data_IF_073958031631
#
_entry.id   IF_073958031631
#
_cell.length_a   1.000
_cell.length_b   1.000
_cell.length_c   1.000
_cell.angle_alpha   90.00
_cell.angle_beta   90.00
_cell.angle_gamma   90.00
#
_symmetry.space_group_name_H-M   'P 1'
#
loop_
_entity.id
_entity.type
_entity.pdbx_description
1 polymer ?
#
# COMPACT_ATOMS: atom_id res chain seq x y z
N UNK A 1 16.28 5.34 7.28
CA UNK A 1 14.42 4.96 7.08
C UNK A 1 13.90 5.98 7.09
N UNK A 2 12.93 6.52 6.71
CA UNK A 2 12.08 7.72 6.59
C UNK A 2 11.26 7.30 6.26
N UNK A 3 10.03 7.38 6.76
CA UNK A 3 8.56 6.50 6.60
C UNK A 3 7.51 7.90 7.06
N UNK A 4 6.89 8.28 5.92
CA UNK A 4 5.98 9.48 5.49
C UNK A 4 4.43 9.67 5.31
N UNK A 5 3.76 9.24 6.34
CA UNK A 5 2.32 9.29 6.26
C UNK A 5 1.76 10.07 5.00
N UNK A 6 1.29 10.16 3.96
CA UNK A 6 0.89 10.67 2.68
C UNK A 6 -1.23 10.17 3.33
N UNK A 7 -1.58 9.19 3.90
CA UNK A 7 -2.62 9.54 4.89
C UNK A 7 -2.95 8.74 5.73
N UNK A 8 -3.72 9.18 6.72
CA UNK A 8 -4.09 8.95 7.72
C UNK A 8 -5.51 9.25 8.11
N UNK A 9 -6.09 9.06 9.22
CA UNK A 9 -7.67 9.52 9.96
C UNK A 9 -7.52 10.62 10.52
N UNK A 10 -6.44 11.10 11.11
CA UNK A 10 -6.01 12.24 11.44
C UNK A 10 -4.38 12.76 10.76
N UNK A 11 -4.34 13.93 10.85
CA UNK A 11 -3.23 15.06 10.84
C UNK A 11 -2.58 16.08 11.59
N UNK A 12 -0.94 15.61 11.84
CA UNK A 12 -0.69 16.39 12.75
C UNK A 12 -0.25 18.26 12.11
N UNK A 13 -0.21 17.75 10.94
CA UNK A 13 0.54 18.89 9.76
C UNK A 13 -0.53 20.09 9.23
N UNK A 14 -2.33 19.48 9.29
CA UNK A 14 -2.50 19.66 8.66
C UNK A 14 -3.13 19.37 7.51
N UNK A 15 -2.38 18.35 6.50
CA UNK A 15 -3.16 18.15 5.35
C UNK A 15 -4.64 17.16 5.57
N UNK A 16 -5.30 17.45 4.39
CA UNK A 16 -6.43 16.63 4.25
C UNK A 16 -6.91 14.98 4.41
N UNK A 17 -7.24 14.65 5.29
CA UNK A 17 -7.30 13.62 6.01
C UNK A 17 -8.83 13.00 5.26
N UNK A 18 -8.69 11.27 5.50
CA UNK A 18 -9.82 10.45 5.10
C UNK A 18 -9.51 9.26 5.65
N UNK A 19 -10.24 8.71 6.09
CA UNK A 19 -10.23 7.33 6.66
C UNK A 19 -9.71 6.15 5.60
N UNK A 20 -7.98 5.34 6.38
CA UNK A 20 -7.16 4.72 5.67
C UNK A 20 -5.72 5.03 6.09
N UNK A 21 -5.19 4.20 5.22
CA UNK A 21 -3.61 4.46 5.45
C UNK A 21 -2.64 4.61 4.05
N UNK A 22 -1.88 5.65 3.71
CA UNK A 22 -0.95 5.59 3.03
C UNK A 22 0.32 5.97 3.51
N UNK A 23 1.69 5.06 3.53
CA UNK A 23 2.91 5.52 4.21
C UNK A 23 3.96 5.87 2.29
N UNK A 24 4.70 6.19 2.36
CA UNK A 24 6.02 6.62 1.66
C UNK A 24 6.93 6.34 2.38
N UNK A 25 7.73 5.18 1.97
CA UNK A 25 9.03 5.23 2.76
C UNK A 25 10.35 4.58 2.02
N UNK A 26 11.39 5.56 2.14
CA UNK A 26 12.90 5.82 2.17
C UNK A 26 13.65 5.18 2.69
N UNK A 27 14.51 3.82 2.20
CA UNK A 27 15.52 3.12 3.02
C UNK A 27 16.59 3.76 2.89
N UNK A 28 17.42 3.09 4.05
CA UNK A 28 18.80 3.61 3.67
C UNK A 28 19.75 3.61 2.32
N UNK A 29 19.23 2.11 1.89
CA UNK A 29 19.67 1.46 0.68
C UNK A 29 19.15 2.93 -0.82
N UNK A 30 18.62 3.56 -0.70
CA UNK A 30 17.86 4.26 -1.58
C UNK A 30 16.70 3.74 -2.11
N UNK A 31 16.25 2.63 -1.98
CA UNK A 31 14.97 1.76 -2.78
C UNK A 31 13.74 2.80 -1.27
N UNK A 32 12.83 3.01 -2.34
CA UNK A 32 11.32 3.68 -2.31
C UNK A 32 10.24 3.09 -2.46
N UNK A 33 9.53 3.06 -0.97
CA UNK A 33 8.26 2.31 -1.72
C UNK A 33 6.87 2.69 -1.41
N UNK A 34 5.54 2.63 -1.65
CA UNK A 34 4.31 3.16 -1.03
C UNK A 34 4.08 1.70 -0.45
N UNK A 35 3.07 1.95 0.66
CA UNK A 35 2.52 0.92 1.61
C UNK A 35 1.41 1.47 1.64
N UNK A 36 0.13 0.97 0.72
CA UNK A 36 -1.35 1.24 1.03
C UNK A 36 -1.64 2.51 0.51
N UNK A 37 -2.33 3.19 -0.18
CA UNK A 37 -2.72 3.89 -1.05
C UNK A 37 -3.98 4.51 -0.38
N UNK A 38 -4.61 4.64 1.02
CA UNK A 38 -5.73 4.88 1.41
C UNK A 38 -7.00 4.62 -0.03
N UNK A 39 -8.43 5.49 0.31
CA UNK A 39 -9.71 5.11 -0.18
C UNK A 39 -9.90 5.74 -1.78
N UNK A 40 -9.18 6.81 -1.54
CA UNK A 40 -9.27 7.91 -2.98
C UNK A 40 -7.91 8.32 -3.31
N UNK A 41 -7.72 9.29 -4.12
CA UNK A 41 -6.43 9.98 -4.88
C UNK A 41 -5.89 10.91 -3.75
N UNK A 42 -6.11 10.91 -2.26
CA UNK A 42 -6.39 11.99 -1.26
C UNK A 42 -4.43 11.61 -0.88
N UNK A 43 -4.09 10.68 -1.08
CA UNK A 43 -2.96 10.24 -0.77
C UNK A 43 -1.48 10.93 -1.42
N UNK A 44 -2.03 11.04 -2.77
CA UNK A 44 -1.07 11.70 -3.73
C UNK A 44 -1.52 12.84 -3.82
N UNK A 45 -2.04 13.97 -3.63
CA UNK A 45 -2.85 15.10 -3.43
C UNK A 45 -1.29 15.63 -2.37
N UNK A 46 -2.02 15.01 -1.14
CA UNK A 46 -1.03 14.88 -0.24
C UNK A 46 0.55 14.31 -0.40
N UNK A 47 1.21 13.40 -1.09
CA UNK A 47 2.29 13.58 -1.61
C UNK A 47 2.93 15.15 -2.42
N UNK A 48 2.27 15.47 -3.02
CA UNK A 48 2.55 16.47 -3.79
C UNK A 48 2.76 17.38 -3.10
N UNK A 49 1.91 18.11 -2.60
CA UNK A 49 2.19 19.00 -1.27
C UNK A 49 3.58 18.41 -0.32
N UNK A 50 3.95 17.74 0.34
CA UNK A 50 4.63 17.13 0.57
C UNK A 50 6.50 17.29 -0.45
N UNK A 51 6.20 17.50 -1.70
CA UNK A 51 7.00 17.22 -2.29
C UNK A 51 7.70 15.93 -2.60
N UNK A 52 6.88 15.24 -2.87
CA UNK A 52 6.86 13.40 -2.63
C UNK A 52 6.40 12.96 -4.16
N UNK A 53 7.26 12.96 -5.00
CA UNK A 53 7.09 11.78 -6.54
C UNK A 53 6.75 10.61 -5.93
N UNK A 54 5.48 10.39 -6.20
CA UNK A 54 5.21 8.96 -6.57
C UNK A 54 5.96 8.15 -7.77
N UNK A 55 6.14 8.62 -8.62
CA UNK A 55 7.27 7.87 -9.81
C UNK A 55 8.33 7.44 -9.15
N UNK A 56 8.79 7.63 -8.10
CA UNK A 56 9.94 7.74 -8.08
C UNK A 56 10.08 6.28 -7.04
N UNK A 57 8.87 5.78 -6.61
CA UNK A 57 8.63 4.35 -5.93
C UNK A 57 9.19 3.03 -6.66
N UNK A 58 9.96 2.44 -6.13
CA UNK A 58 10.86 1.25 -6.90
C UNK A 58 9.30 -0.10 -6.78
N UNK A 59 8.56 0.54 -6.05
CA UNK A 59 7.49 -0.90 -5.99
C UNK A 59 6.13 -0.34 -4.59
N UNK A 60 5.34 -0.81 -4.62
CA UNK A 60 4.14 -0.45 -3.78
C UNK A 60 3.47 -1.74 -3.24
N UNK A 61 3.56 -1.79 -1.88
CA UNK A 61 2.49 -2.87 -0.94
C UNK A 61 1.14 -2.91 -0.62
N UNK A 62 0.17 -3.52 -1.39
CA UNK A 62 -1.04 -3.92 -0.55
C UNK A 62 -1.00 -4.53 0.93
N UNK A 63 -1.30 -4.10 2.05
CA UNK A 63 -1.53 -4.61 2.93
C UNK A 63 -2.87 -5.95 2.77
N UNK A 64 -3.85 -5.32 2.43
CA UNK A 64 -5.01 -5.86 2.28
C UNK A 64 -6.20 -5.49 1.36
N UNK A 65 -6.92 -6.49 1.28
CA UNK A 65 -8.02 -5.77 -0.53
C UNK A 65 -9.24 -5.01 0.21
N UNK A 66 -9.02 -4.01 0.94
CA UNK A 66 -9.96 -3.26 1.86
C UNK A 66 -9.82 -2.13 0.77
N UNK A 67 -10.53 -1.14 0.63
CA UNK A 67 -10.74 0.14 -0.11
C UNK A 67 -10.43 0.91 0.32
N UNK A 68 -10.27 0.99 1.85
CA UNK A 68 -9.44 2.06 2.48
C UNK A 68 -8.35 1.88 2.49
N UNK A 69 -7.27 0.90 1.78
CA UNK A 69 -6.33 1.05 2.34
C UNK A 69 -5.84 0.55 0.59
N UNK A 70 -6.53 -0.05 -0.61
CA UNK A 70 -6.52 0.03 -1.85
C UNK A 70 -7.00 0.80 -2.79
N UNK A 71 -7.65 1.50 -2.00
CA UNK A 71 -9.02 2.00 -3.25
C UNK A 71 -8.00 3.14 -4.06
N UNK A 72 -7.02 4.09 -3.70
CA UNK A 72 -6.09 4.62 -4.50
C UNK A 72 -5.22 3.84 -5.54
N UNK A 73 -5.33 2.48 -5.60
CA UNK A 73 -4.55 1.71 -6.65
C UNK A 73 -4.53 2.16 -7.49
N UNK A 74 -5.81 2.62 -8.54
CA UNK A 74 -6.01 3.03 -10.04
C UNK A 74 -5.42 4.18 -10.19
N UNK A 75 -5.06 5.47 -9.14
CA UNK A 75 -4.43 6.87 -8.94
C UNK A 75 -2.93 6.12 -8.97
N UNK A 76 -2.44 4.93 -8.51
CA UNK A 76 -0.90 4.61 -8.35
C UNK A 76 -0.41 4.53 -9.54
N UNK A 77 -1.29 3.22 -10.05
CA UNK A 77 -1.06 2.48 -11.45
C UNK A 77 -1.03 3.91 -12.34
N UNK A 78 -1.79 4.93 -12.72
CA UNK A 78 -1.66 5.76 -13.41
C UNK A 78 -0.39 6.61 -13.08
N UNK A 79 -0.35 7.58 -11.84
CA UNK A 79 1.29 8.18 -11.80
C UNK A 79 2.27 7.10 -11.82
N UNK A 80 2.38 5.86 -11.40
CA UNK A 80 3.52 5.37 -11.68
C UNK A 80 3.34 4.40 -12.82
N UNK A 81 4.48 4.31 -13.61
CA UNK A 81 4.03 3.32 -14.96
C UNK A 81 4.79 2.39 -14.86
N UNK A 82 6.07 2.29 -13.74
CA UNK A 82 6.91 0.87 -13.90
C UNK A 82 6.64 -0.24 -12.73
N UNK A 83 6.39 0.56 -11.74
CA UNK A 83 6.41 -0.17 -10.46
C UNK A 83 5.77 -1.51 -10.14
N UNK A 84 5.73 -2.22 -9.53
CA UNK A 84 5.32 -3.46 -9.58
C UNK A 84 4.12 -3.32 -7.85
N UNK A 85 3.09 -3.49 -7.79
CA UNK A 85 2.38 -4.00 -6.47
C UNK A 85 2.19 -4.97 -6.27
N UNK A 86 2.65 -5.45 -4.62
CA UNK A 86 2.90 -6.57 -4.26
C UNK A 86 1.51 -6.94 -2.84
N UNK A 87 1.09 -7.87 -3.29
CA UNK A 87 -0.65 -7.88 -2.19
C UNK A 87 -0.59 -9.01 -2.18
N UNK A 88 -1.51 -9.68 -1.39
CA UNK A 88 -2.28 -11.42 -1.08
C UNK A 88 -3.22 -11.40 -2.66
N UNK A 89 -3.03 -12.94 -3.31
CA UNK A 89 -3.93 -13.09 -3.82
C UNK A 89 -5.25 -13.15 -3.79
N UNK A 90 -5.53 -12.87 -2.20
CA UNK A 90 -6.72 -12.64 -2.04
C UNK A 90 -7.86 -11.32 -2.06
N UNK A 91 -6.37 -10.61 -2.17
CA UNK A 91 -6.67 -9.05 -2.20
C UNK A 91 -8.07 -8.82 -3.06
N UNK A 92 -8.27 -9.15 -3.97
CA UNK A 92 -9.04 -9.01 -5.27
C UNK A 92 -10.62 -9.85 -5.05
N UNK A 93 -10.66 -10.81 -3.90
CA UNK A 93 -11.49 -11.58 -3.31
C UNK A 93 -12.52 -10.51 -3.06
N UNK A 94 -13.90 -11.09 -2.86
CA UNK A 94 -15.00 -10.46 -2.63
C UNK A 94 -15.09 -9.73 -0.78
N UNK A 95 -14.69 -8.72 -0.36
CA UNK A 95 -15.22 -8.19 0.60
C UNK A 95 -16.11 -7.24 1.14
N UNK A 96 -16.82 -7.92 1.94
CA UNK A 96 -18.35 -7.22 2.67
C UNK A 96 -18.00 -6.56 4.48
N UNK A 97 -18.70 -5.90 4.35
CA UNK A 97 -18.55 -5.55 6.08
C UNK A 97 -20.11 -5.94 5.86
N UNK A 98 -20.58 -6.68 6.91
CA UNK A 98 -21.85 -7.43 7.12
C UNK A 98 -22.57 -7.91 5.93
N UNK A 99 -23.84 -7.82 5.71
CA UNK A 99 -24.12 -8.65 4.58
C UNK A 99 -24.19 -7.77 3.17
N UNK A 100 -24.08 -6.92 3.45
CA UNK A 100 -24.69 -6.18 2.35
C UNK A 100 -23.77 -5.02 1.82
N UNK A 101 -22.46 -4.56 2.69
CA UNK A 101 -21.66 -3.33 1.91
C UNK A 101 -20.79 -4.05 1.82
N UNK A 102 -20.89 -3.78 0.13
CA UNK A 102 -18.88 -4.32 -0.46
C UNK A 102 -18.04 -3.32 0.10
N UNK A 103 -16.84 -3.58 0.77
CA UNK A 103 -16.02 -2.97 1.25
C UNK A 103 -14.25 -3.59 0.13
N UNK A 104 -14.76 -4.11 -1.01
CA UNK A 104 -13.53 -4.63 -1.61
C UNK A 104 -12.80 -3.86 -2.91
N UNK A 105 -11.94 -4.18 -3.70
CA UNK A 105 -11.06 -2.91 -4.59
C UNK A 105 -12.07 -3.66 -5.68
N UNK A 106 -11.82 -2.62 -6.27
CA UNK A 106 -12.20 -2.74 -8.29
C UNK A 106 -11.45 -3.90 -8.76
N UNK A 107 -12.28 -4.99 -8.92
CA UNK A 107 -11.60 -6.17 -10.15
C UNK A 107 -10.67 -5.82 -11.01
N UNK A 108 -11.13 -4.61 -11.71
CA UNK A 108 -10.77 -4.84 -13.01
C UNK A 108 -9.63 -4.28 -12.81
N UNK A 109 -8.80 -3.87 -12.01
CA UNK A 109 -7.52 -3.54 -11.89
C UNK A 109 -6.54 -5.26 -11.72
N UNK A 110 -6.82 -5.64 -11.27
CA UNK A 110 -6.33 -7.47 -11.33
C UNK A 110 -5.51 -7.24 -12.83
N UNK A 111 -6.15 -6.93 -13.98
CA UNK A 111 -5.55 -7.15 -15.54
C UNK A 111 -4.46 -6.02 -15.94
N UNK A 112 -4.04 -5.01 -14.27
CA UNK A 112 -2.94 -4.35 -14.95
C UNK A 112 -1.45 -4.58 -14.79
N UNK A 113 -1.29 -5.71 -15.24
CA UNK A 113 0.17 -6.56 -15.59
C UNK A 113 1.13 -6.06 -14.73
N UNK A 114 0.82 -5.27 -13.65
CA UNK A 114 1.74 -4.89 -12.73
C UNK A 114 1.70 -5.61 -10.72
N UNK A 115 0.62 -6.30 -11.06
CA UNK A 115 0.11 -6.79 -9.51
C UNK A 115 0.96 -8.47 -9.59
N UNK A 116 1.52 -8.10 -8.43
CA UNK A 116 2.71 -9.23 -7.99
C UNK A 116 2.06 -10.34 -6.44
N UNK A 117 1.72 -11.49 -6.80
CA UNK A 117 1.14 -12.16 -5.67
C UNK A 117 1.93 -12.75 -4.70
N UNK A 118 1.98 -12.32 -3.32
CA UNK A 118 2.52 -12.81 -2.39
C UNK A 118 1.99 -13.78 -1.66
N UNK A 119 2.41 -14.92 -1.83
CA UNK A 119 2.10 -16.67 -1.21
C UNK A 119 2.31 -17.11 0.00
N UNK A 120 3.53 -16.44 0.42
CA UNK A 120 3.97 -16.95 1.84
C UNK A 120 4.88 -16.00 1.93
N UNK A 121 6.27 -15.93 1.75
CA UNK A 121 7.45 -15.14 2.44
C UNK A 121 8.07 -14.90 0.95
N UNK A 122 8.37 -13.65 0.52
CA UNK A 122 9.05 -13.16 -0.66
C UNK A 122 10.21 -11.95 -0.23
N UNK A 123 11.17 -11.81 -0.27
CA UNK A 123 12.09 -10.97 -0.26
C UNK A 123 11.95 -10.11 -1.36
N UNK A 124 12.39 -8.87 -1.39
CA UNK A 124 11.85 -7.59 -2.36
C UNK A 124 12.74 -6.66 -2.35
N UNK A 125 13.73 -6.52 -1.68
CA UNK A 125 15.07 -5.93 -1.46
C UNK A 125 15.76 -6.35 -0.25
N UNK A 126 17.29 -6.34 -0.63
CA UNK A 126 18.22 -7.00 1.13
C UNK A 126 17.61 -6.16 1.96
N UNK A 127 17.39 -6.88 2.66
CA UNK A 127 16.62 -6.70 4.17
C UNK A 127 15.37 -6.74 4.45
N UNK A 128 14.41 -6.71 2.70
CA UNK A 128 13.34 -6.54 3.25
C UNK A 128 12.13 -7.40 2.26
N UNK A 129 11.51 -7.68 3.43
CA UNK A 129 10.78 -9.20 3.51
C UNK A 129 9.19 -9.18 3.27
N UNK A 130 8.68 -9.30 2.89
CA UNK A 130 6.78 -9.50 2.78
C UNK A 130 6.76 -11.01 2.83
N UNK A 131 6.17 -10.94 4.31
CA UNK A 131 5.01 -11.76 4.74
C UNK A 131 3.64 -12.15 4.35
N UNK A 132 3.08 -12.98 3.42
CA UNK A 132 1.55 -13.07 3.62
C UNK A 132 1.04 -13.76 4.34
N UNK A 133 0.00 -14.02 5.45
CA UNK A 133 -0.52 -14.55 6.46
C UNK A 133 -1.82 -15.05 6.15
N UNK A 134 -1.92 -16.16 5.80
CA UNK A 134 -3.28 -16.94 4.60
C UNK A 134 -4.15 -16.27 5.85
N UNK A 135 -4.32 -16.57 7.04
CA UNK A 135 -4.75 -16.40 8.41
C UNK A 135 -5.49 -15.07 8.52
N UNK A 136 -4.69 -14.37 8.30
CA UNK A 136 -5.01 -12.77 8.42
C UNK A 136 -5.46 -12.11 7.10
N UNK A 137 -5.18 -12.80 5.61
CA UNK A 137 -5.25 -12.25 4.67
C UNK A 137 -4.95 -10.62 4.48
N UNK A 138 -3.74 -10.96 5.03
CA UNK A 138 -3.01 -9.91 4.84
C UNK A 138 -1.57 -9.92 4.66
N UNK A 139 -0.75 -8.61 3.79
CA UNK A 139 0.27 -8.82 3.85
C UNK A 139 1.68 -7.93 4.79
N UNK A 140 2.70 -8.43 5.06
CA UNK A 140 3.31 -7.58 6.64
C UNK A 140 4.52 -7.57 6.09
N UNK A 141 4.84 -6.12 6.21
CA UNK A 141 6.39 -5.54 5.70
C UNK A 141 7.71 -5.70 7.02
N UNK A 142 8.38 -6.72 7.01
CA UNK A 142 9.07 -6.83 7.99
C UNK A 142 10.60 -6.34 6.87
N UNK A 143 11.46 -5.33 8.50
CA UNK A 143 12.83 -4.87 8.30
C UNK A 143 13.92 -5.64 9.37
N UNK A 144 14.97 -6.38 8.70
CA UNK A 144 15.86 -7.43 8.59
C UNK A 144 16.81 -6.61 10.10
N UNK A 145 16.21 -5.24 10.56
CA UNK A 145 17.29 -4.88 11.67
C UNK A 145 16.14 -3.76 12.60
N UNK A 146 14.92 -3.58 11.81
CA UNK A 146 14.12 -3.09 13.54
C UNK A 146 12.87 -3.58 12.88
N UNK A 147 12.19 -4.29 13.90
CA UNK A 147 10.78 -4.78 13.84
C UNK A 147 9.90 -3.65 14.21
N UNK A 148 9.34 -3.10 12.97
CA UNK A 148 8.35 -2.15 12.42
C UNK A 148 7.26 -2.53 12.67
N UNK A 149 6.35 -3.18 13.46
CA UNK A 149 5.37 -3.94 13.23
C UNK A 149 4.14 -3.14 13.31
N UNK A 150 3.76 -3.23 11.87
CA UNK A 150 2.70 -1.97 11.73
C UNK A 150 1.70 -2.54 11.89
N UNK A 151 0.85 -2.88 12.99
CA UNK A 151 -0.63 -3.33 13.74
C UNK A 151 -1.80 -2.55 13.28
N UNK A 152 -2.55 -3.10 12.37
CA UNK A 152 -3.69 -2.14 12.69
C UNK A 152 -4.89 -3.00 13.60
#
# INVERSE_FOLDING_TARGET
MRITALLENTSACGLPVEHGLSLFVEMKNGCRFLFDMGQSDLFSRNALALGIDLNTADFAVLSHGHYDHGGGLATFLKLNNHAPVYMSRHAFEPHFNGTEKYIGLDSLLHASGRIVYVDEEKEIAPGLKLYNRPDAVKVMVLFTFHLVLIRW
#
